data_IF_629599626728
#
_entry.id   IF_629599626728
#
_cell.length_a   1.000
_cell.length_b   1.000
_cell.length_c   1.000
_cell.angle_alpha   90.00
_cell.angle_beta   90.00
_cell.angle_gamma   90.00
#
_symmetry.space_group_name_H-M   'P 1'
#
loop_
_entity.id
_entity.type
_entity.pdbx_description
1 polymer ?
#
# COMPACT_ATOMS: atom_id res chain seq x y z
N UNK A 1 -16.47 29.43 -24.45
CA UNK A 1 -15.94 27.76 -24.60
C UNK A 1 -14.87 27.47 -25.42
N UNK A 2 -15.00 27.73 -26.94
CA UNK A 2 -13.82 27.30 -27.86
C UNK A 2 -12.54 28.40 -27.66
N UNK A 3 -12.28 29.34 -27.23
CA UNK A 3 -11.33 30.18 -26.94
C UNK A 3 -10.70 30.23 -25.90
N UNK A 4 -11.60 29.25 -24.75
CA UNK A 4 -10.63 28.85 -23.30
C UNK A 4 -9.98 27.65 -23.81
N UNK A 5 -10.44 27.00 -24.53
CA UNK A 5 -9.73 25.49 -24.76
C UNK A 5 -8.73 25.67 -25.39
N UNK A 6 -8.64 26.98 -26.25
CA UNK A 6 -7.29 26.91 -27.24
C UNK A 6 -6.46 27.41 -26.03
N UNK A 7 -6.51 28.14 -25.29
CA UNK A 7 -5.89 28.76 -24.34
C UNK A 7 -4.99 27.59 -23.66
N UNK A 8 -5.85 26.84 -23.00
CA UNK A 8 -5.20 25.81 -22.04
C UNK A 8 -4.40 24.96 -22.85
N UNK A 9 -4.70 24.40 -24.04
CA UNK A 9 -4.41 23.68 -24.96
C UNK A 9 -2.08 24.45 -25.19
N UNK A 10 -2.52 25.88 -25.25
CA UNK A 10 -1.34 26.56 -25.91
C UNK A 10 -0.40 26.48 -23.91
N UNK A 11 -0.78 26.69 -23.48
CA UNK A 11 -0.39 26.47 -21.76
C UNK A 11 0.23 25.54 -21.66
N UNK A 12 -0.28 24.67 -22.10
CA UNK A 12 -0.04 22.47 -21.40
C UNK A 12 1.32 22.57 -22.67
N UNK A 13 1.09 23.04 -23.66
CA UNK A 13 2.24 22.43 -24.87
C UNK A 13 3.81 23.27 -24.11
N UNK A 14 3.40 24.78 -23.50
CA UNK A 14 4.39 25.30 -23.07
C UNK A 14 4.93 24.63 -21.83
N UNK A 15 4.47 24.41 -20.85
CA UNK A 15 4.82 23.30 -19.67
C UNK A 15 5.76 22.05 -20.10
N UNK A 16 4.63 21.38 -21.23
CA UNK A 16 5.50 20.15 -21.61
C UNK A 16 6.71 20.20 -22.35
N UNK A 17 6.93 21.32 -23.23
CA UNK A 17 8.27 22.24 -23.57
C UNK A 17 9.22 21.96 -22.55
N UNK A 18 8.77 23.09 -21.40
CA UNK A 18 9.68 23.06 -20.41
C UNK A 18 10.31 22.19 -19.69
N UNK A 19 9.56 20.84 -19.57
CA UNK A 19 9.52 19.66 -18.93
C UNK A 19 10.34 18.41 -20.01
N UNK A 20 10.22 18.81 -20.17
CA UNK A 20 10.95 18.07 -22.08
C UNK A 20 12.70 19.06 -21.97
N UNK A 21 12.86 19.98 -21.81
CA UNK A 21 14.12 20.75 -21.74
C UNK A 21 14.33 20.34 -20.47
N UNK A 22 14.07 20.38 -19.93
CA UNK A 22 14.82 19.59 -18.14
C UNK A 22 15.10 18.45 -18.38
N UNK A 23 14.12 17.91 -18.98
CA UNK A 23 14.72 16.12 -19.36
C UNK A 23 15.95 15.93 -19.94
N UNK A 24 15.89 16.71 -21.02
CA UNK A 24 17.08 16.63 -21.98
C UNK A 24 18.42 17.32 -21.38
N UNK A 25 18.25 18.30 -20.37
CA UNK A 25 19.35 18.83 -19.57
C UNK A 25 20.13 17.70 -18.71
N UNK A 26 18.86 16.83 -17.87
CA UNK A 26 19.12 15.77 -16.69
C UNK A 26 20.13 14.85 -18.10
N UNK A 27 19.40 14.02 -19.15
CA UNK A 27 19.98 13.16 -19.83
C UNK A 27 21.48 13.42 -20.36
N UNK A 28 21.64 15.10 -20.73
CA UNK A 28 22.85 15.59 -21.00
C UNK A 28 23.66 15.64 -20.15
N UNK A 29 23.29 16.01 -19.03
CA UNK A 29 24.07 15.82 -17.14
C UNK A 29 24.69 14.53 -16.44
N UNK A 30 24.48 13.05 -16.96
CA UNK A 30 24.75 12.11 -17.13
C UNK A 30 23.58 11.43 -16.95
N UNK A 31 22.54 11.23 -16.79
CA UNK A 31 21.42 10.87 -16.44
C UNK A 31 20.93 10.50 -14.73
N UNK A 32 19.99 10.22 -14.53
CA UNK A 32 19.64 9.90 -13.34
C UNK A 32 20.33 8.32 -13.09
N UNK A 33 21.44 8.86 -11.57
CA UNK A 33 21.97 7.41 -11.49
C UNK A 33 21.45 6.84 -10.01
N UNK A 34 20.60 5.95 -10.01
CA UNK A 34 20.25 5.16 -9.02
C UNK A 34 21.51 4.34 -8.18
N UNK A 35 21.45 5.07 -7.17
CA UNK A 35 22.83 4.56 -6.46
C UNK A 35 22.63 4.07 -4.98
N UNK A 36 23.32 2.40 -4.70
CA UNK A 36 23.12 1.59 -3.88
C UNK A 36 23.40 2.59 -2.69
N UNK A 37 22.84 2.35 -1.53
CA UNK A 37 23.01 3.00 -0.10
C UNK A 37 25.22 3.30 0.10
N UNK A 38 24.76 4.24 0.51
CA UNK A 38 26.52 4.80 1.50
C UNK A 38 25.89 5.64 2.22
N UNK A 39 25.68 4.90 3.40
CA UNK A 39 25.85 6.37 4.17
C UNK A 39 26.81 7.03 5.01
N UNK A 40 26.74 8.75 4.82
CA UNK A 40 27.61 8.88 5.12
C UNK A 40 29.08 9.33 5.12
N UNK A 41 29.33 9.45 3.60
CA UNK A 41 30.45 10.07 3.18
C UNK A 41 29.99 11.11 2.37
N UNK A 42 30.07 12.99 3.43
CA UNK A 42 29.71 14.19 2.77
C UNK A 42 29.22 15.03 3.68
N UNK A 43 28.45 14.44 5.08
CA UNK A 43 27.98 16.03 5.60
C UNK A 43 28.36 15.82 6.97
N UNK A 44 28.96 16.95 7.19
CA UNK A 44 29.47 17.25 8.64
C UNK A 44 28.16 17.68 9.88
N UNK A 45 28.40 17.16 11.05
CA UNK A 45 27.53 17.70 12.27
C UNK A 45 27.75 18.76 12.29
N UNK A 46 26.35 19.90 12.04
CA UNK A 46 26.49 21.31 12.20
C UNK A 46 25.82 22.50 13.89
N UNK A 47 24.75 21.67 14.39
CA UNK A 47 24.45 21.56 15.44
C UNK A 47 23.65 20.46 15.72
N UNK A 48 23.67 20.82 17.49
CA UNK A 48 22.95 20.15 18.34
C UNK A 48 21.88 21.07 19.40
N UNK A 49 20.60 20.44 18.97
CA UNK A 49 19.92 21.06 20.17
C UNK A 49 19.05 20.21 20.89
N UNK A 50 19.00 20.50 22.17
CA UNK A 50 18.11 19.33 22.70
C UNK A 50 16.84 20.58 23.05
N UNK A 51 15.81 19.87 23.56
CA UNK A 51 14.53 20.36 23.81
C UNK A 51 13.91 19.49 25.03
N UNK A 52 13.21 20.40 25.95
CA UNK A 52 12.16 19.75 27.09
C UNK A 52 11.18 19.17 26.54
N UNK A 53 10.91 17.59 26.90
CA UNK A 53 9.54 16.87 26.16
C UNK A 53 8.74 17.05 27.50
N UNK A 54 8.70 17.68 28.41
CA UNK A 54 8.03 17.78 29.76
C UNK A 54 7.03 18.44 28.91
N UNK A 55 5.61 17.16 29.19
CA UNK A 55 4.36 17.98 29.00
C UNK A 55 4.05 17.60 27.29
N UNK A 56 4.81 17.36 26.43
CA UNK A 56 4.66 17.60 24.75
C UNK A 56 4.19 16.10 24.66
N UNK A 57 2.51 16.75 23.93
CA UNK A 57 2.01 15.34 23.29
C UNK A 57 1.69 15.60 21.80
N UNK A 58 2.54 16.34 21.44
CA UNK A 58 2.59 16.53 19.84
C UNK A 58 4.36 16.71 19.55
N UNK A 59 4.63 16.03 18.23
CA UNK A 59 6.01 16.38 17.78
C UNK A 59 5.61 16.37 16.43
N UNK A 60 6.03 17.84 15.77
CA UNK A 60 6.04 18.18 13.93
C UNK A 60 7.28 17.98 13.31
N UNK A 61 7.26 17.40 12.17
CA UNK A 61 8.99 17.59 11.82
C UNK A 61 8.33 18.24 10.05
N UNK A 62 8.95 19.31 9.35
CA UNK A 62 8.77 19.91 8.23
C UNK A 62 9.43 20.04 7.83
N UNK A 63 10.76 19.35 6.70
CA UNK A 63 11.61 19.29 6.07
C UNK A 63 11.32 19.36 4.37
N UNK A 64 11.66 20.26 3.32
CA UNK A 64 11.82 20.27 2.08
C UNK A 64 12.96 18.96 2.01
N UNK A 65 14.07 18.92 1.75
CA UNK A 65 14.73 18.00 1.08
C UNK A 65 15.66 16.77 2.25
N UNK A 66 15.70 17.73 3.35
CA UNK A 66 16.59 16.83 4.37
C UNK A 66 16.10 15.19 4.66
N UNK A 67 16.58 14.56 4.88
CA UNK A 67 16.19 13.16 5.52
C UNK A 67 15.70 13.16 6.97
N UNK A 68 15.05 12.63 7.44
CA UNK A 68 14.64 12.64 8.84
C UNK A 68 14.58 11.13 9.55
N UNK A 69 15.44 10.87 10.56
CA UNK A 69 16.00 9.76 10.86
C UNK A 69 15.69 9.79 12.22
N UNK A 70 14.91 8.47 12.71
CA UNK A 70 14.70 8.84 14.44
C UNK A 70 15.75 7.61 15.15
N UNK A 71 16.30 8.08 16.12
CA UNK A 71 16.94 7.33 17.23
C UNK A 71 16.19 7.15 18.53
N UNK A 72 16.91 6.73 19.29
CA UNK A 72 16.67 6.35 20.37
C UNK A 72 16.98 7.30 21.55
N UNK A 73 16.71 8.32 22.35
CA UNK A 73 17.61 8.66 22.91
C UNK A 73 17.72 7.87 24.95
N UNK A 74 18.72 8.20 25.27
CA UNK A 74 18.93 7.92 27.00
C UNK A 74 18.48 9.13 28.06
N UNK A 75 18.23 10.22 27.19
CA UNK A 75 17.51 11.30 28.29
C UNK A 75 16.50 11.27 27.94
N UNK A 76 15.56 12.40 28.90
CA UNK A 76 14.37 12.57 29.11
C UNK A 76 14.31 13.93 27.61
N UNK A 77 15.11 14.33 27.31
CA UNK A 77 15.19 15.45 26.17
C UNK A 77 14.93 15.01 24.73
N UNK A 78 14.64 15.89 23.73
CA UNK A 78 14.75 15.39 22.81
C UNK A 78 15.91 16.07 22.18
N UNK A 79 16.84 15.01 21.59
CA UNK A 79 17.64 16.40 20.92
C UNK A 79 17.89 15.45 19.02
N UNK A 80 18.20 16.90 18.59
CA UNK A 80 18.10 17.46 17.40
C UNK A 80 19.75 17.80 16.67
N UNK A 81 20.11 16.66 15.99
CA UNK A 81 21.58 17.04 15.14
C UNK A 81 20.89 17.10 13.90
N UNK A 82 21.77 18.02 13.13
CA UNK A 82 21.90 18.87 12.06
C UNK A 82 23.14 18.08 11.30
N UNK A 83 22.97 17.96 10.50
CA UNK A 83 23.99 17.65 8.90
C UNK A 83 24.25 18.02 7.72
N UNK A 84 24.96 18.66 7.48
CA UNK A 84 24.94 19.35 5.83
C UNK A 84 26.52 19.47 5.70
N UNK A 85 26.52 19.19 4.12
CA UNK A 85 27.85 19.07 3.78
C UNK A 85 28.29 21.10 3.20
N UNK A 86 27.70 21.56 4.31
CA UNK A 86 28.08 22.78 3.90
C UNK A 86 28.04 23.69 5.22
N UNK A 87 28.69 24.68 5.41
CA UNK A 87 28.17 25.67 6.86
C UNK A 87 27.26 26.51 6.69
N UNK A 88 26.12 26.38 7.48
CA UNK A 88 24.72 27.08 7.29
C UNK A 88 24.72 28.25 8.05
N UNK A 89 23.92 29.11 7.45
CA UNK A 89 23.36 30.55 8.27
C UNK A 89 22.46 30.09 9.28
N UNK A 90 22.11 30.82 10.06
CA UNK A 90 21.39 31.05 10.93
C UNK A 90 19.65 30.08 10.75
N UNK A 91 19.76 30.54 9.47
CA UNK A 91 18.00 30.54 8.73
C UNK A 91 17.76 29.68 7.88
N UNK A 92 19.42 28.90 7.41
CA UNK A 92 19.43 27.81 7.07
C UNK A 92 19.21 26.20 8.01
N UNK A 93 19.38 26.93 9.42
CA UNK A 93 19.14 25.80 10.34
C UNK A 93 17.99 25.50 10.52
N UNK A 94 17.62 24.14 11.18
CA UNK A 94 16.41 24.33 11.64
C UNK A 94 15.81 25.41 12.40
N UNK A 95 14.37 25.92 12.00
CA UNK A 95 13.47 26.40 13.28
C UNK A 95 12.67 25.50 13.88
N UNK A 96 12.39 26.12 15.41
CA UNK A 96 12.04 25.42 16.40
C UNK A 96 11.16 26.40 17.05
N UNK A 97 10.02 25.97 16.94
CA UNK A 97 8.93 26.86 17.76
C UNK A 97 7.87 25.49 19.04
N UNK A 98 8.15 25.95 20.16
CA UNK A 98 8.07 24.99 21.18
C UNK A 98 6.86 25.45 22.49
N UNK A 99 5.97 25.31 22.68
CA UNK A 99 4.74 25.55 23.52
C UNK A 99 4.67 24.24 24.62
N UNK A 100 3.77 24.75 25.48
CA UNK A 100 4.17 23.70 26.77
C UNK A 100 3.46 22.07 26.25
N UNK A 101 2.55 21.99 24.96
CA UNK A 101 2.03 20.60 24.58
C UNK A 101 2.66 20.11 23.12
N UNK A 102 3.58 21.68 22.85
CA UNK A 102 3.69 21.11 20.84
C UNK A 102 5.05 21.28 21.21
N UNK A 103 6.08 20.74 19.68
CA UNK A 103 7.36 20.93 19.22
C UNK A 103 7.15 20.74 18.24
N UNK A 104 7.46 22.06 17.12
CA UNK A 104 7.85 21.75 15.84
C UNK A 104 9.31 22.51 15.39
N UNK A 105 9.09 21.37 14.48
CA UNK A 105 10.46 21.22 13.81
C UNK A 105 10.34 21.67 12.56
N UNK A 106 10.61 23.10 11.79
CA UNK A 106 10.63 23.21 10.45
C UNK A 106 12.03 22.87 10.00
N UNK A 107 12.51 22.51 8.63
CA UNK A 107 13.63 23.11 7.32
C UNK A 107 14.17 24.53 7.46
N UNK A 108 15.40 24.61 7.51
CA UNK A 108 15.78 26.23 7.60
C UNK A 108 15.48 26.51 5.60
N UNK A 109 15.77 27.64 5.36
CA UNK A 109 15.74 27.94 4.00
C UNK A 109 16.85 27.52 3.25
N UNK A 110 16.39 27.13 2.01
CA UNK A 110 17.34 26.21 0.68
C UNK A 110 17.74 27.44 0.21
N UNK A 111 18.47 28.10 -0.12
CA UNK A 111 19.27 29.07 -1.33
C UNK A 111 19.55 27.83 -2.64
N UNK A 112 18.96 28.45 -3.49
CA UNK A 112 19.00 28.02 -5.20
C UNK A 112 20.77 27.53 -5.44
N UNK A 113 21.66 28.51 -4.95
CA UNK A 113 22.86 28.61 -5.23
C UNK A 113 22.99 27.40 -4.37
N UNK A 114 23.04 26.83 -3.48
CA UNK A 114 23.52 25.72 -2.83
C UNK A 114 23.45 24.63 -3.54
N UNK A 115 22.22 24.54 -4.01
CA UNK A 115 21.83 23.30 -4.99
C UNK A 115 22.42 23.43 -6.35
N UNK A 116 22.80 24.52 -7.17
CA UNK A 116 23.15 24.07 -8.18
C UNK A 116 24.49 24.45 -8.30
N UNK A 117 25.16 24.90 -7.47
CA UNK A 117 26.92 25.36 -6.96
C UNK A 117 27.43 23.83 -5.95
N UNK A 118 26.84 23.85 -4.93
CA UNK A 118 27.36 22.85 -4.35
C UNK A 118 27.15 21.42 -3.93
N UNK A 119 25.77 21.15 -4.53
CA UNK A 119 25.32 19.98 -4.64
C UNK A 119 24.68 19.32 -3.16
N UNK A 120 24.08 20.59 -2.69
CA UNK A 120 23.63 20.71 -1.17
C UNK A 120 23.14 19.11 -0.82
N UNK A 121 23.34 18.51 0.28
CA UNK A 121 23.27 17.37 0.78
C UNK A 121 22.99 17.29 2.66
N UNK A 122 21.91 17.46 3.14
CA UNK A 122 21.86 17.38 4.75
C UNK A 122 20.56 16.11 5.14
N UNK A 123 20.58 15.84 6.35
CA UNK A 123 19.55 15.37 6.84
C UNK A 123 19.73 15.33 9.08
N UNK A 124 18.38 15.51 9.18
CA UNK A 124 18.59 15.32 10.63
C UNK A 124 18.48 14.16 11.63
N UNK A 125 19.02 13.91 12.90
CA UNK A 125 18.65 12.47 13.56
C UNK A 125 17.90 13.37 14.35
N UNK A 126 17.23 12.74 14.80
CA UNK A 126 15.96 13.25 15.86
C UNK A 126 15.73 11.90 17.30
N UNK A 127 16.84 12.29 18.29
CA UNK A 127 16.82 11.35 19.25
C UNK A 127 15.49 11.55 20.38
N UNK A 128 14.55 10.91 20.11
CA UNK A 128 13.64 10.52 20.98
C UNK A 128 13.82 9.74 22.30
N UNK A 129 13.29 10.74 23.03
CA UNK A 129 13.47 9.59 24.91
C UNK A 129 12.87 8.67 24.75
N UNK A 130 12.84 7.77 25.81
CA UNK A 130 12.45 6.52 26.30
C UNK A 130 11.21 6.17 26.31
N UNK A 131 10.19 5.61 25.52
CA UNK A 131 8.59 5.59 26.47
C UNK A 131 7.96 6.97 26.01
N UNK A 132 8.08 8.05 25.32
CA UNK A 132 7.63 9.06 24.42
C UNK A 132 6.29 8.39 23.50
N UNK A 133 5.20 8.80 24.00
CA UNK A 133 3.78 8.11 23.36
C UNK A 133 2.85 9.20 23.02
N UNK A 134 2.93 10.10 22.89
CA UNK A 134 2.59 11.91 21.61
C UNK A 134 2.54 11.24 20.60
N UNK A 135 1.59 11.87 19.55
CA UNK A 135 1.68 12.18 18.06
C UNK A 135 2.98 12.32 17.86
N UNK A 136 3.14 11.81 16.75
CA UNK A 136 4.58 12.39 15.60
C UNK A 136 4.24 12.48 13.99
N UNK A 137 4.33 13.92 13.93
CA UNK A 137 4.27 14.46 12.33
C UNK A 137 5.40 14.12 11.62
N UNK A 138 6.22 13.58 10.66
CA UNK A 138 7.13 13.76 9.85
C UNK A 138 6.63 13.91 8.89
N UNK A 139 7.16 15.35 8.11
CA UNK A 139 6.94 15.39 6.50
C UNK A 139 8.22 15.56 5.31
N UNK A 140 8.46 15.20 4.33
CA UNK A 140 9.48 15.87 3.49
C UNK A 140 8.45 15.93 2.30
N UNK A 141 9.46 16.65 1.45
CA UNK A 141 9.31 16.99 0.06
C UNK A 141 9.99 16.02 -0.61
N UNK A 142 11.07 15.64 -0.48
CA UNK A 142 12.23 15.02 -1.41
C UNK A 142 12.93 14.08 -0.47
N UNK A 143 13.14 14.09 1.12
CA UNK A 143 14.25 13.37 2.15
C UNK A 143 12.97 12.43 2.20
N UNK A 144 14.07 11.59 2.47
CA UNK A 144 13.80 10.15 3.40
C UNK A 144 13.21 10.14 5.25
N UNK A 145 11.80 9.47 5.61
CA UNK A 145 12.10 9.66 7.07
C UNK A 145 11.76 7.82 7.00
N UNK A 146 13.20 7.76 7.78
CA UNK A 146 13.33 6.44 8.39
C UNK A 146 13.42 6.03 9.80
N UNK A 147 12.97 4.94 10.38
CA UNK A 147 13.43 4.54 11.87
C UNK A 147 13.26 3.45 12.03
N UNK A 148 14.48 2.74 12.72
CA UNK A 148 14.38 1.25 13.15
C UNK A 148 14.13 0.96 14.54
N UNK A 149 13.25 1.84 14.97
CA UNK A 149 12.72 1.95 16.26
C UNK A 149 11.23 1.21 16.45
N UNK A 150 11.35 0.58 17.29
CA UNK A 150 9.76 0.30 17.99
C UNK A 150 8.67 1.25 18.42
N UNK A 151 7.78 2.27 17.57
CA UNK A 151 7.56 3.07 17.91
C UNK A 151 6.09 2.93 18.90
N UNK A 152 5.45 3.48 19.74
CA UNK A 152 4.69 3.69 20.79
C UNK A 152 4.00 4.96 20.68
N UNK A 153 2.72 5.14 19.64
CA UNK A 153 2.37 6.66 19.88
C UNK A 153 1.00 6.69 19.84
N UNK A 154 0.44 7.84 20.56
CA UNK A 154 -1.33 7.86 20.03
C UNK A 154 -1.75 8.28 19.03
N UNK A 155 -0.64 8.82 17.80
CA UNK A 155 -0.74 8.85 16.58
C UNK A 155 0.64 9.24 15.45
N UNK A 156 0.50 8.45 14.57
CA UNK A 156 1.38 8.88 13.50
C UNK A 156 0.88 9.37 12.23
N UNK A 157 1.32 10.14 11.60
CA UNK A 157 0.88 10.69 10.07
C UNK A 157 2.12 11.39 9.63
N UNK A 158 2.68 10.57 8.86
CA UNK A 158 4.25 10.17 8.13
C UNK A 158 3.76 10.96 6.66
N UNK A 159 4.35 12.09 5.61
CA UNK A 159 4.51 12.39 4.65
C UNK A 159 5.61 12.71 3.88
N UNK A 160 5.35 12.55 2.58
CA UNK A 160 6.18 12.69 1.74
C UNK A 160 5.98 13.06 0.47
N UNK A 161 6.66 13.61 -0.17
CA UNK A 161 6.36 13.41 -2.21
C UNK A 161 7.39 12.65 -2.75
N UNK A 162 8.68 12.97 -2.92
CA UNK A 162 9.25 11.58 -3.42
C UNK A 162 9.83 11.06 -3.05
N UNK A 163 10.55 11.45 -1.39
CA UNK A 163 11.27 10.33 -0.51
C UNK A 163 10.79 9.02 0.27
N UNK A 164 11.18 7.90 0.59
CA UNK A 164 10.53 6.94 1.32
C UNK A 164 10.47 7.37 2.56
N UNK A 165 9.10 6.47 3.19
CA UNK A 165 8.73 6.10 4.05
C UNK A 165 8.94 4.93 4.74
N UNK A 166 10.14 4.51 6.03
CA UNK A 166 10.45 3.86 6.65
C UNK A 166 10.34 3.44 7.69
N UNK A 167 9.60 2.40 8.10
CA UNK A 167 9.55 2.48 9.37
C UNK A 167 9.58 1.14 10.06
N UNK A 168 10.21 0.64 11.29
CA UNK A 168 10.08 -0.84 11.81
C UNK A 168 8.80 -1.24 11.95
N UNK A 169 9.11 -0.89 13.61
CA UNK A 169 7.23 -1.37 14.15
C UNK A 169 6.69 -0.13 14.63
N UNK A 170 5.29 0.27 14.36
CA UNK A 170 4.39 1.14 14.61
C UNK A 170 2.92 0.79 15.59
N UNK A 171 3.01 1.06 16.87
CA UNK A 171 1.65 0.87 17.18
C UNK A 171 1.11 2.12 18.00
N UNK A 172 -0.06 2.46 17.35
CA UNK A 172 -0.87 3.60 17.22
C UNK A 172 -2.16 3.70 17.49
N UNK A 173 -2.85 4.42 17.84
CA UNK A 173 -4.64 4.52 17.55
C UNK A 173 -4.50 4.61 16.18
N UNK A 174 -4.12 5.46 15.53
CA UNK A 174 -4.49 5.77 13.99
C UNK A 174 -2.68 5.90 13.18
N UNK A 175 -3.12 5.85 12.37
CA UNK A 175 -1.21 5.48 11.49
C UNK A 175 -2.01 5.95 10.17
N UNK A 176 -1.53 7.09 9.60
CA UNK A 176 -1.32 7.41 8.38
C UNK A 176 -0.01 7.79 7.92
N UNK A 177 0.15 7.25 6.58
CA UNK A 177 1.62 6.87 5.59
C UNK A 177 1.03 7.97 4.54
N UNK A 178 1.53 8.70 3.64
CA UNK A 178 1.37 9.50 2.51
C UNK A 178 2.42 9.56 1.22
N UNK A 179 2.47 9.48 0.63
CA UNK A 179 3.39 9.38 -0.39
C UNK A 179 2.77 9.39 -2.09
N UNK A 180 3.59 10.82 -2.60
CA UNK A 180 3.38 10.66 -4.59
C UNK A 180 3.77 9.78 -5.13
N UNK A 181 5.47 9.92 -5.02
CA UNK A 181 6.05 8.75 -6.01
C UNK A 181 7.33 7.96 -5.31
N UNK A 182 7.06 8.26 -3.61
CA UNK A 182 8.09 7.50 -2.37
C UNK A 182 7.18 6.31 -2.26
N UNK A 183 7.80 5.04 -1.98
CA UNK A 183 7.79 4.19 -1.54
C UNK A 183 7.06 4.68 0.41
N UNK A 184 6.09 3.33 0.62
CA UNK A 184 6.20 3.18 2.25
C UNK A 184 6.06 2.07 2.66
N UNK A 185 6.87 1.65 3.49
CA UNK A 185 7.31 0.29 4.52
C UNK A 185 7.24 0.73 5.83
N UNK A 186 6.32 -0.61 6.33
CA UNK A 186 6.59 -0.43 7.76
C UNK A 186 6.22 -2.14 7.72
N UNK A 187 7.53 -2.81 8.58
CA UNK A 187 8.08 -4.19 9.12
C UNK A 187 6.64 -4.72 10.18
N UNK A 188 6.42 -3.38 10.66
CA UNK A 188 5.12 -3.99 11.56
C UNK A 188 4.07 -2.40 11.59
N UNK A 189 2.42 -2.44 11.41
CA UNK A 189 1.91 -1.37 11.80
C UNK A 189 0.58 -1.98 12.67
N UNK A 190 0.45 -1.35 13.71
CA UNK A 190 -0.90 -1.87 14.87
C UNK A 190 -1.86 -0.65 15.36
N UNK A 191 -3.54 -0.35 14.63
CA UNK A 191 -3.77 0.76 14.77
C UNK A 191 -5.03 0.26 13.49
N UNK A 192 -5.77 1.76 13.70
CA UNK A 192 -6.07 2.17 12.24
C UNK A 192 -4.97 2.75 11.74
N UNK A 193 -5.00 1.76 9.95
CA UNK A 193 -4.22 2.29 9.08
C UNK A 193 -4.88 2.75 7.63
N UNK A 194 -4.04 3.45 7.18
CA UNK A 194 -4.27 4.38 5.68
C UNK A 194 -2.88 4.47 5.46
N UNK A 195 -3.08 4.00 4.16
CA UNK A 195 -1.62 3.78 3.31
C UNK A 195 -1.70 4.31 1.76
N UNK A 196 -1.39 5.86 1.85
CA UNK A 196 -1.89 5.92 0.20
C UNK A 196 -0.10 6.59 -0.72
N UNK A 197 -0.28 5.80 -2.36
CA UNK A 197 0.34 6.70 -3.09
C UNK A 197 0.18 7.34 -4.38
N UNK A 198 0.85 7.84 -5.17
CA UNK A 198 0.47 7.87 -6.59
C UNK A 198 0.98 6.58 -7.38
N UNK A 199 1.97 6.75 -7.19
CA UNK A 199 3.08 5.87 -8.25
C UNK A 199 4.67 5.00 -7.13
N UNK A 200 5.06 5.09 -5.89
CA UNK A 200 5.48 3.98 -5.40
C UNK A 200 4.75 2.91 -4.59
N UNK A 201 5.71 1.87 -4.35
CA UNK A 201 4.99 0.79 -3.75
C UNK A 201 4.79 0.75 -2.02
N UNK A 202 3.75 -0.14 -2.07
CA UNK A 202 3.01 0.13 -0.57
C UNK A 202 3.20 -1.72 0.46
N UNK A 203 4.30 -1.58 1.18
CA UNK A 203 4.72 -2.42 1.67
C UNK A 203 4.11 -2.84 3.25
N UNK A 204 3.52 -3.31 3.79
CA UNK A 204 2.94 -3.52 5.44
C UNK A 204 3.32 -5.20 5.40
N UNK A 205 4.27 -5.32 6.28
CA UNK A 205 3.97 -6.50 7.10
C UNK A 205 3.13 -6.82 9.03
N UNK A 206 2.32 -7.63 8.59
CA UNK A 206 2.03 -7.67 10.29
C UNK A 206 0.96 -6.55 10.64
N UNK A 207 0.59 -6.95 11.75
CA UNK A 207 -0.23 -6.10 13.00
C UNK A 207 -1.66 -5.88 12.83
N UNK A 208 -2.18 -5.86 13.84
CA UNK A 208 -3.90 -5.88 13.99
C UNK A 208 -4.37 -4.42 13.56
N UNK A 209 -5.74 -4.53 13.07
CA UNK A 209 -6.07 -3.30 12.60
C UNK A 209 -7.14 -3.21 11.26
N UNK A 210 -7.67 -2.42 11.37
CA UNK A 210 -8.58 -2.48 9.98
C UNK A 210 -7.24 -1.13 9.31
N UNK A 211 -7.26 -1.50 7.56
CA UNK A 211 -6.54 -0.88 6.70
C UNK A 211 -7.02 -0.82 5.20
N UNK A 212 -6.72 0.36 5.15
CA UNK A 212 -7.04 0.83 3.90
C UNK A 212 -5.95 1.46 3.59
N UNK A 213 -5.43 0.63 2.48
CA UNK A 213 -4.55 0.79 1.02
C UNK A 213 -4.42 1.27 -0.31
N UNK A 214 -4.36 2.40 -0.50
CA UNK A 214 -4.47 2.89 -2.08
C UNK A 214 -3.28 3.38 -2.84
N UNK A 215 -3.30 2.80 -4.43
CA UNK A 215 -2.59 3.39 -4.91
C UNK A 215 -3.03 3.42 -6.45
N UNK A 216 -2.22 4.70 -7.40
CA UNK A 216 -2.86 4.83 -8.54
C UNK A 216 -2.02 3.42 -9.42
N UNK A 217 -0.44 3.78 -9.68
CA UNK A 217 0.21 3.09 -10.27
C UNK A 217 1.27 1.86 -9.71
N UNK A 218 1.40 2.32 -8.04
CA UNK A 218 2.53 1.45 -7.57
C UNK A 218 1.80 0.54 -6.93
N UNK A 219 2.29 -0.72 -7.00
CA UNK A 219 2.05 -2.54 -6.08
C UNK A 219 1.77 -1.94 -4.25
N UNK A 220 0.53 -2.79 -3.79
CA UNK A 220 0.25 -2.35 -2.42
C UNK A 220 0.40 -4.06 -2.42
N UNK A 221 1.47 -4.70 -1.26
CA UNK A 221 1.29 -5.77 -0.76
C UNK A 221 1.32 -6.13 0.99
N UNK A 222 0.48 -6.49 1.59
CA UNK A 222 0.09 -6.44 2.25
C UNK A 222 0.17 -8.20 3.24
N UNK A 223 1.06 -8.27 3.97
CA UNK A 223 1.14 -9.78 5.09
C UNK A 223 0.95 -9.87 6.19
N UNK A 224 0.52 -10.82 6.83
CA UNK A 224 0.69 -11.75 8.07
C UNK A 224 -0.46 -10.51 9.05
N UNK A 225 -1.73 -9.78 8.15
CA UNK A 225 -2.09 -8.89 9.22
C UNK A 225 -3.38 -9.75 9.71
N UNK A 226 -4.15 -8.39 10.72
CA UNK A 226 -5.23 -9.11 11.33
C UNK A 226 -6.18 -8.04 10.88
N UNK A 227 -7.62 -8.44 10.67
CA UNK A 227 -8.26 -7.09 10.57
C UNK A 227 -9.30 -6.99 9.30
N UNK A 228 -9.50 -5.81 9.24
CA UNK A 228 -10.36 -5.86 7.79
C UNK A 228 -9.63 -4.99 6.72
N UNK A 229 -9.30 -5.19 5.25
CA UNK A 229 -8.45 -4.84 4.14
C UNK A 229 -9.48 -4.20 3.19
N UNK A 230 -9.44 -2.81 2.92
CA UNK A 230 -9.87 -2.27 1.64
C UNK A 230 -8.34 -1.86 1.05
N UNK A 231 -7.81 -2.10 -0.06
CA UNK A 231 -7.19 -2.26 -1.38
C UNK A 231 -7.67 -1.72 -2.52
N UNK A 232 -7.21 -0.73 -3.25
CA UNK A 232 -7.42 -0.59 -4.18
C UNK A 232 -6.49 0.18 -4.98
N UNK A 233 -5.93 -0.37 -6.29
CA UNK A 233 -5.12 0.11 -7.43
C UNK A 233 -5.95 0.38 -8.73
N UNK A 234 -5.34 1.29 -9.28
CA UNK A 234 -5.50 1.69 -10.75
C UNK A 234 -4.66 0.66 -11.81
N UNK A 235 -3.24 1.11 -11.85
CA UNK A 235 -2.67 -0.38 -12.40
C UNK A 235 -1.52 -0.95 -11.71
N UNK A 236 -1.52 -0.94 -10.68
CA UNK A 236 -0.37 -1.74 -10.22
C UNK A 236 -1.10 -3.44 -9.23
N UNK A 237 -0.65 -3.83 -9.25
CA UNK A 237 -0.80 -4.90 -8.58
C UNK A 237 -0.81 -5.12 -7.14
N UNK A 238 -1.94 -5.84 -6.91
CA UNK A 238 -2.30 -6.15 -5.05
C UNK A 238 -1.95 -7.31 -4.97
N UNK A 239 -1.33 -7.86 -3.92
CA UNK A 239 -0.68 -8.97 -3.26
C UNK A 239 -0.88 -8.85 -1.62
N UNK A 240 -1.63 -9.85 -1.50
CA UNK A 240 -2.17 -10.12 0.48
C UNK A 240 -1.75 -11.64 0.69
N UNK A 241 -0.69 -11.65 1.61
CA UNK A 241 -0.46 -12.88 2.25
C UNK A 241 0.00 -13.25 3.82
N UNK A 242 -1.31 -14.21 4.09
CA UNK A 242 -1.21 -14.42 5.40
C UNK A 242 -2.16 -13.73 6.46
N UNK A 243 -3.46 -13.33 5.82
CA UNK A 243 -4.10 -12.02 6.07
C UNK A 243 -5.38 -12.58 6.53
N UNK A 244 -6.47 -12.50 8.22
CA UNK A 244 -7.43 -12.93 8.69
C UNK A 244 -8.10 -11.54 8.65
N UNK A 245 -9.50 -12.47 8.47
CA UNK A 245 -10.38 -10.86 8.43
C UNK A 245 -10.88 -10.38 6.97
N UNK A 246 -11.80 -9.31 6.95
CA UNK A 246 -12.74 -9.35 5.96
C UNK A 246 -11.66 -8.29 4.76
N UNK A 247 -11.76 -8.90 3.32
CA UNK A 247 -10.99 -7.78 2.50
C UNK A 247 -12.15 -7.54 1.14
N UNK A 248 -11.66 -6.34 1.16
CA UNK A 248 -12.28 -5.80 -0.17
C UNK A 248 -11.23 -5.27 -1.19
N UNK A 249 -11.30 -6.07 -2.22
CA UNK A 249 -10.20 -5.84 -3.07
C UNK A 249 -10.03 -5.41 -4.55
N UNK A 250 -9.92 -4.25 -5.16
CA UNK A 250 -10.07 -3.83 -6.13
C UNK A 250 -8.79 -3.24 -7.22
N UNK A 251 -9.13 -3.86 -8.06
CA UNK A 251 -7.85 -3.11 -9.40
C UNK A 251 -8.25 -2.69 -11.15
N UNK A 252 -8.01 -1.98 -11.50
CA UNK A 252 -8.70 -1.64 -13.12
C UNK A 252 -7.93 -2.75 -13.82
N UNK A 253 -6.35 -2.51 -14.15
CA UNK A 253 -5.18 -3.27 -14.77
C UNK A 253 -4.05 -4.23 -13.96
N UNK A 254 -4.04 -4.11 -12.80
CA UNK A 254 -3.53 -5.25 -12.27
C UNK A 254 -4.00 -6.55 -11.63
N UNK A 255 -2.79 -6.95 -11.61
CA UNK A 255 -3.36 -8.68 -11.13
C UNK A 255 -3.48 -8.42 -9.36
N UNK A 256 -4.51 -9.51 -9.05
CA UNK A 256 -4.93 -9.54 -7.51
C UNK A 256 -4.35 -10.53 -7.17
N UNK A 257 -3.37 -11.12 -6.11
CA UNK A 257 -2.84 -12.42 -5.65
C UNK A 257 -3.19 -12.61 -4.21
N UNK A 258 -3.59 -13.59 -3.80
CA UNK A 258 -3.76 -13.57 -2.12
C UNK A 258 -2.99 -15.30 -2.20
N UNK A 259 -2.31 -15.36 -0.75
CA UNK A 259 -1.88 -16.31 -0.12
C UNK A 259 -2.16 -16.45 0.97
N UNK A 260 -3.01 -18.15 1.89
CA UNK A 260 -3.29 -17.90 3.08
C UNK A 260 -3.38 -17.23 3.70
N UNK A 261 -5.42 -17.01 3.12
CA UNK A 261 -5.76 -15.80 3.60
C UNK A 261 -7.15 -16.64 4.64
N UNK A 262 -7.74 -15.99 4.96
CA UNK A 262 -9.21 -16.51 6.61
C UNK A 262 -9.97 -15.47 6.08
N UNK A 263 -11.36 -15.86 6.46
CA UNK A 263 -12.30 -14.88 6.31
C UNK A 263 -12.77 -14.63 4.74
N UNK A 264 -14.06 -13.92 4.55
CA UNK A 264 -14.59 -13.38 3.64
C UNK A 264 -13.90 -12.36 2.74
N UNK A 265 -13.89 -12.87 1.54
CA UNK A 265 -12.95 -12.33 0.33
C UNK A 265 -14.37 -11.44 -0.92
N UNK A 266 -14.01 -10.03 -1.08
CA UNK A 266 -14.64 -9.62 -2.18
C UNK A 266 -13.00 -9.14 -3.33
N UNK A 267 -13.10 -9.78 -4.11
CA UNK A 267 -11.88 -9.54 -5.11
C UNK A 267 -12.42 -9.06 -6.53
N UNK A 268 -12.21 -7.56 -7.29
CA UNK A 268 -12.85 -7.38 -8.10
C UNK A 268 -11.31 -6.49 -9.24
N UNK A 269 -11.49 -7.54 -10.45
CA UNK A 269 -10.40 -6.61 -11.87
C UNK A 269 -11.10 -6.22 -12.99
N UNK A 270 -11.02 -5.09 -13.44
CA UNK A 270 -11.30 -4.71 -14.79
C UNK A 270 -10.96 -5.59 -15.72
N UNK A 271 -9.22 -5.62 -15.57
CA UNK A 271 -8.51 -5.89 -16.56
C UNK A 271 -7.08 -6.71 -15.89
N UNK A 272 -7.25 -7.99 -15.68
CA UNK A 272 -6.43 -8.76 -14.49
C UNK A 272 -6.70 -9.96 -14.10
N UNK A 273 -5.99 -10.78 -13.75
CA UNK A 273 -6.35 -12.21 -12.81
C UNK A 273 -6.51 -12.12 -11.83
N UNK A 274 -7.33 -12.68 -10.95
CA UNK A 274 -7.32 -13.12 -9.60
C UNK A 274 -7.18 -14.47 -9.47
N UNK A 275 -6.20 -14.28 -8.90
CA UNK A 275 -5.23 -15.58 -8.39
C UNK A 275 -4.96 -15.85 -6.28
N UNK A 276 -5.94 -16.80 -6.14
CA UNK A 276 -6.23 -16.72 -4.74
C UNK A 276 -5.63 -18.37 -4.41
N UNK A 277 -4.78 -18.00 -3.78
CA UNK A 277 -4.09 -19.81 -3.36
C UNK A 277 -4.39 -19.84 -1.99
N UNK A 278 -5.16 -20.79 -0.97
CA UNK A 278 -5.00 -21.72 0.56
C UNK A 278 -5.99 -20.54 0.88
N UNK A 279 -7.66 -20.01 0.43
CA UNK A 279 -8.51 -19.64 1.06
C UNK A 279 -9.09 -20.09 1.93
N UNK A 280 -9.43 -19.86 2.97
CA UNK A 280 -10.08 -20.54 4.42
C UNK A 280 -11.45 -20.07 4.49
N UNK A 281 -11.83 -18.95 3.53
CA UNK A 281 -12.71 -18.34 3.49
C UNK A 281 -13.54 -18.26 2.60
N UNK A 282 -14.80 -17.63 2.46
CA UNK A 282 -16.06 -17.75 1.16
C UNK A 282 -15.21 -16.78 0.69
N UNK A 283 -15.71 -16.00 -0.68
CA UNK A 283 -16.09 -14.69 -1.05
C UNK A 283 -16.69 -14.61 -2.54
N UNK A 284 -16.72 -13.67 -3.15
CA UNK A 284 -17.20 -12.79 -4.44
C UNK A 284 -15.65 -12.07 -4.92
N UNK A 285 -15.93 -13.16 -6.23
CA UNK A 285 -14.83 -12.77 -7.48
C UNK A 285 -15.15 -12.56 -8.87
N UNK A 286 -14.38 -11.12 -8.83
CA UNK A 286 -15.23 -10.53 -10.41
C UNK A 286 -14.12 -10.39 -11.42
N UNK A 287 -14.23 -10.93 -12.56
CA UNK A 287 -13.08 -10.00 -13.57
C UNK A 287 -13.64 -9.82 -14.87
N UNK A 288 -13.87 -8.58 -15.39
CA UNK A 288 -14.02 -8.12 -16.76
C UNK A 288 -13.60 -8.98 -17.66
N UNK A 289 -11.86 -8.96 -17.51
CA UNK A 289 -10.83 -9.15 -18.50
C UNK A 289 -9.80 -10.17 -17.81
N UNK A 290 -9.95 -11.23 -17.55
CA UNK A 290 -8.65 -11.85 -16.77
C UNK A 290 -9.44 -13.46 -16.38
N UNK A 291 -8.45 -14.56 -16.03
CA UNK A 291 -9.23 -15.40 -15.15
C UNK A 291 -9.06 -15.28 -13.44
N UNK A 292 -10.14 -16.21 -13.31
CA UNK A 292 -10.61 -16.88 -11.87
C UNK A 292 -9.57 -17.48 -11.50
N UNK A 293 -8.93 -17.64 -10.60
CA UNK A 293 -8.35 -19.21 -9.97
C UNK A 293 -8.72 -18.77 -8.28
N UNK A 294 -9.17 -19.69 -7.83
CA UNK A 294 -9.29 -19.71 -6.45
C UNK A 294 -9.13 -21.13 -5.91
N UNK A 295 -8.02 -21.46 -5.31
CA UNK A 295 -8.02 -22.82 -4.19
C UNK A 295 -8.28 -22.45 -2.69
N UNK A 296 -9.22 -23.22 -1.99
CA UNK A 296 -9.78 -22.91 -1.23
C UNK A 296 -9.24 -24.23 0.10
N UNK A 297 -9.09 -23.60 0.85
CA UNK A 297 -8.80 -24.95 2.16
C UNK A 297 -10.32 -25.40 2.86
N UNK A 298 -9.54 -26.77 4.01
CA UNK A 298 -10.59 -27.05 4.37
C UNK A 298 -11.56 -26.82 5.40
N UNK A 299 -10.76 -25.24 5.80
CA UNK A 299 -11.76 -24.13 6.74
C UNK A 299 -12.85 -23.66 6.31
N UNK A 300 -12.98 -23.86 4.50
CA UNK A 300 -14.09 -22.94 3.81
C UNK A 300 -15.52 -23.71 4.64
N UNK A 301 -15.42 -25.05 4.88
CA UNK A 301 -16.62 -25.98 5.46
C UNK A 301 -16.99 -25.11 6.76
N UNK A 302 -16.33 -24.51 7.44
CA UNK A 302 -16.55 -23.44 8.69
C UNK A 302 -17.21 -21.81 8.65
N UNK A 303 -17.06 -21.54 7.06
CA UNK A 303 -17.82 -20.69 6.75
C UNK A 303 -18.68 -20.14 6.89
N UNK A 304 -19.66 -21.38 5.84
CA UNK A 304 -21.29 -21.52 6.07
C UNK A 304 -21.79 -19.66 4.96
N UNK A 305 -20.70 -19.40 4.21
CA UNK A 305 -21.17 -18.65 3.25
C UNK A 305 -21.04 -18.24 1.77
N UNK A 306 -21.88 -17.66 1.38
CA UNK A 306 -22.13 -18.07 -0.59
C UNK A 306 -20.59 -17.71 -1.26
N UNK A 307 -20.11 -18.49 -2.28
CA UNK A 307 -19.14 -18.09 -2.81
C UNK A 307 -19.63 -17.90 -4.49
N UNK A 308 -19.34 -17.01 -5.07
CA UNK A 308 -19.56 -16.17 -6.46
C UNK A 308 -18.49 -16.03 -7.10
N UNK A 309 -18.07 -16.34 -8.45
CA UNK A 309 -17.64 -16.14 -9.34
C UNK A 309 -18.02 -15.68 -10.46
N UNK A 310 -17.96 -14.74 -11.42
CA UNK A 310 -18.20 -13.97 -12.09
C UNK A 310 -16.81 -13.43 -13.13
N UNK A 311 -16.97 -14.15 -14.50
CA UNK A 311 -16.16 -13.54 -15.29
C UNK A 311 -16.68 -13.25 -16.50
N UNK A 312 -16.06 -11.78 -17.44
CA UNK A 312 -16.87 -11.58 -18.90
C UNK A 312 -16.61 -12.39 -20.04
N UNK A 313 -15.04 -11.93 -19.61
CA UNK A 313 -14.69 -12.90 -20.29
C UNK A 313 -13.14 -13.43 -19.79
N UNK A 314 -13.08 -14.98 -19.85
CA UNK A 314 -11.97 -15.28 -18.61
C UNK A 314 -12.62 -16.75 -18.66
N UNK A 315 -11.59 -17.36 -18.22
CA UNK A 315 -11.93 -18.89 -17.14
C UNK A 315 -12.44 -18.72 -15.69
N UNK A 316 -12.82 -19.50 -15.31
CA UNK A 316 -13.17 -19.82 -13.95
C UNK A 316 -12.32 -21.22 -13.20
N UNK A 317 -11.97 -20.70 -12.89
CA UNK A 317 -11.13 -22.39 -12.05
C UNK A 317 -11.46 -22.14 -10.45
N UNK A 318 -12.08 -22.83 -9.76
CA UNK A 318 -12.05 -23.56 -8.54
C UNK A 318 -11.73 -24.69 -7.91
N UNK A 319 -10.77 -24.64 -6.89
CA UNK A 319 -10.41 -25.78 -6.40
C UNK A 319 -11.06 -25.99 -4.88
N UNK A 320 -11.98 -27.48 -4.84
CA UNK A 320 -12.98 -27.25 -3.54
C UNK A 320 -12.28 -28.13 -2.74
N UNK A 321 -12.32 -28.18 -1.61
CA UNK A 321 -12.01 -29.28 -0.65
C UNK A 321 -13.60 -30.74 -0.91
N UNK A 322 -13.07 -31.92 -0.81
CA UNK A 322 -13.75 -32.92 -1.30
C UNK A 322 -15.15 -33.60 -0.13
N UNK A 323 -14.75 -32.71 0.79
CA UNK A 323 -16.44 -33.06 2.08
C UNK A 323 -17.18 -31.94 2.46
N UNK A 324 -17.49 -31.26 1.15
CA UNK A 324 -18.56 -29.81 1.40
C UNK A 324 -19.83 -30.73 1.12
N UNK A 325 -20.51 -29.57 1.59
CA UNK A 325 -22.31 -29.87 1.08
C UNK A 325 -22.46 -28.37 0.66
N UNK A 326 -23.25 -28.24 -0.55
CA UNK A 326 -23.14 -27.00 -0.99
C UNK A 326 -24.28 -27.07 -2.24
N UNK A 327 -25.43 -25.87 -2.53
CA UNK A 327 -25.79 -25.92 -3.60
C UNK A 327 -24.87 -25.24 -4.65
N UNK A 328 -25.45 -25.74 -5.84
CA UNK A 328 -24.33 -25.41 -7.45
C UNK A 328 -25.10 -24.68 -8.83
N UNK A 329 -24.91 -23.90 -8.59
CA UNK A 329 -24.99 -23.18 -10.32
C UNK A 329 -24.18 -22.63 -10.85
N UNK A 330 -24.03 -22.86 -12.60
CA UNK A 330 -23.08 -22.80 -13.27
C UNK A 330 -23.46 -22.22 -15.01
N UNK A 331 -22.86 -21.03 -15.05
CA UNK A 331 -23.64 -21.01 -16.98
C UNK A 331 -22.46 -20.06 -17.44
N UNK A 332 -22.28 -20.21 -18.29
CA UNK A 332 -21.39 -20.34 -19.65
C UNK A 332 -22.22 -19.98 -20.98
N UNK A 333 -22.35 -18.98 -21.51
CA UNK A 333 -22.38 -18.53 -22.95
C UNK A 333 -21.31 -19.04 -24.19
N UNK A 334 -20.47 -19.57 -24.00
CA UNK A 334 -19.48 -19.55 -24.76
C UNK A 334 -18.37 -20.41 -24.05
N UNK A 335 -18.33 -21.89 -23.77
CA UNK A 335 -17.27 -22.72 -23.48
C UNK A 335 -18.24 -24.06 -23.09
N UNK A 336 -17.44 -24.27 -22.20
CA UNK A 336 -17.85 -25.84 -21.03
C UNK A 336 -17.88 -25.90 -19.92
N UNK A 337 -18.44 -26.54 -18.78
CA UNK A 337 -18.74 -26.58 -17.64
C UNK A 337 -17.76 -27.75 -17.41
N UNK A 338 -16.97 -28.14 -16.17
CA UNK A 338 -16.44 -29.17 -15.76
C UNK A 338 -15.96 -29.29 -14.79
N UNK A 339 -16.77 -30.25 -14.14
CA UNK A 339 -17.25 -30.61 -12.71
C UNK A 339 -16.81 -32.34 -11.85
N UNK A 340 -15.85 -32.18 -10.78
CA UNK A 340 -15.54 -33.51 -10.35
C UNK A 340 -16.87 -34.20 -9.37
N UNK A 341 -18.31 -33.65 -9.76
CA UNK A 341 -19.53 -33.82 -8.92
C UNK A 341 -20.44 -33.92 -10.27
N UNK A 342 -20.22 -34.19 -11.38
CA UNK A 342 -21.40 -34.04 -12.47
C UNK A 342 -22.64 -35.12 -12.38
N UNK A 343 -22.29 -36.20 -11.67
CA UNK A 343 -23.38 -37.07 -10.99
C UNK A 343 -24.40 -36.58 -10.38
N UNK A 344 -23.94 -35.32 -9.58
CA UNK A 344 -24.86 -34.70 -8.61
C UNK A 344 -25.47 -33.58 -9.63
N UNK A 345 -25.30 -33.47 -10.84
CA UNK A 345 -26.00 -32.13 -11.75
C UNK A 345 -26.87 -32.79 -12.92
N UNK A 346 -27.61 -31.36 -13.32
CA UNK A 346 -28.33 -31.15 -14.05
C UNK A 346 -28.46 -30.10 -14.93
N UNK A 347 -28.00 -30.68 -16.49
CA UNK A 347 -27.51 -29.59 -17.51
C UNK A 347 -28.33 -29.69 -18.31
N UNK A 348 -28.78 -28.15 -18.69
CA UNK A 348 -29.47 -28.14 -19.97
C UNK A 348 -28.78 -29.01 -21.24
N UNK A 349 -30.05 -28.65 -22.33
CA UNK A 349 -29.90 -29.73 -23.56
C UNK A 349 -28.12 -28.99 -24.41
N UNK A 350 -28.07 -27.68 -23.63
CA UNK A 350 -27.04 -26.48 -24.66
C UNK A 350 -25.35 -26.81 -23.95
N UNK A 351 -25.60 -27.69 -23.10
CA UNK A 351 -24.31 -27.73 -22.06
C UNK A 351 -24.20 -25.96 -21.68
N UNK A 352 -24.68 -25.14 -21.59
CA UNK A 352 -24.87 -23.52 -21.29
C UNK A 352 -24.74 -23.33 -19.66
N UNK A 353 -25.51 -24.09 -19.32
CA UNK A 353 -26.32 -24.71 -17.81
C UNK A 353 -26.00 -25.70 -17.34
N UNK A 354 -25.75 -25.35 -15.19
CA UNK A 354 -25.68 -26.64 -14.66
C UNK A 354 -25.88 -26.56 -13.39
N UNK A 355 -27.41 -27.08 -12.83
CA UNK A 355 -27.23 -26.91 -11.40
C UNK A 355 -27.09 -28.58 -10.42
N UNK A 356 -27.36 -27.72 -9.17
CA UNK A 356 -27.87 -29.04 -8.36
C UNK A 356 -27.17 -29.16 -6.91
N UNK A 357 -27.51 -30.36 -6.17
CA UNK A 357 -26.80 -30.12 -4.97
C UNK A 357 -26.13 -31.19 -4.54
N UNK A 358 -25.15 -30.83 -4.24
CA UNK A 358 -23.42 -31.59 -3.35
C UNK A 358 -23.58 -32.15 -2.04
N UNK A 359 -23.65 -32.90 -1.53
CA UNK A 359 -23.93 -33.60 -0.33
C UNK A 359 -25.40 -33.89 -0.02
N UNK A 360 -25.28 -33.79 1.62
CA UNK A 360 -26.84 -33.97 2.31
C UNK A 360 -27.41 -32.93 2.93
N UNK A 361 -26.61 -31.86 3.44
CA UNK A 361 -26.92 -30.92 3.99
C UNK A 361 -26.46 -29.78 3.34
N UNK A 362 -26.67 -28.98 2.23
CA UNK A 362 -26.63 -27.89 1.81
C UNK A 362 -26.24 -26.42 2.79
N UNK A 363 -24.64 -26.17 2.91
CA UNK A 363 -24.41 -25.25 3.99
C UNK A 363 -24.53 -23.49 3.54
N UNK A 364 -24.01 -23.53 1.90
CA UNK A 364 -23.95 -22.41 1.50
C UNK A 364 -24.41 -22.49 -0.33
N UNK A 365 -24.16 -21.79 -0.90
CA UNK A 365 -24.91 -21.44 -2.37
C UNK A 365 -22.90 -21.30 -3.05
N UNK A 366 -22.76 -22.04 -4.03
CA UNK A 366 -21.83 -21.77 -5.20
C UNK A 366 -22.49 -21.33 -6.65
N UNK A 367 -22.18 -20.36 -6.47
CA UNK A 367 -22.85 -19.36 -8.13
C UNK A 367 -21.38 -19.31 -9.15
N UNK A 368 -21.40 -19.99 -10.10
CA UNK A 368 -20.25 -19.33 -11.19
C UNK A 368 -20.55 -18.62 -12.06
N UNK A 369 -20.44 -18.20 -12.97
CA UNK A 369 -20.62 -17.58 -14.83
C UNK A 369 -19.82 -17.18 -14.92
N UNK A 370 -19.80 -17.35 -16.59
CA UNK A 370 -19.24 -16.50 -17.67
C UNK A 370 -19.74 -16.27 -18.89
N UNK A 371 -19.54 -14.94 -19.49
CA UNK A 371 -19.71 -14.72 -21.38
C UNK A 371 -18.53 -15.16 -21.87
N UNK A 372 -17.75 -15.76 -21.41
CA UNK A 372 -16.63 -16.44 -22.85
C UNK A 372 -15.28 -16.80 -22.00
N UNK A 373 -15.65 -17.96 -21.81
CA UNK A 373 -14.32 -18.87 -20.77
C UNK A 373 -15.19 -20.16 -20.71
N UNK A 374 -14.37 -20.99 -19.86
CA UNK A 374 -14.60 -22.21 -19.31
C UNK A 374 -15.17 -22.17 -18.06
N UNK A 375 -15.82 -23.03 -17.52
CA UNK A 375 -16.09 -23.10 -15.80
C UNK A 375 -15.56 -24.68 -15.22
N UNK A 376 -13.93 -24.62 -14.71
CA UNK A 376 -14.00 -25.98 -14.40
C UNK A 376 -13.98 -26.09 -12.55
N UNK A 377 -14.19 -26.57 -11.96
CA UNK A 377 -14.44 -27.09 -10.33
C UNK A 377 -13.66 -28.23 -10.06
N UNK A 378 -12.49 -28.19 -9.58
CA UNK A 378 -12.02 -29.71 -9.21
C UNK A 378 -11.95 -29.48 -7.91
N UNK A 379 -11.46 -30.76 -7.64
CA UNK A 379 -11.04 -31.25 -6.39
C UNK A 379 -9.82 -31.10 -6.08
N UNK A 380 -9.83 -30.34 -4.35
CA UNK A 380 -8.18 -30.43 -3.82
C UNK A 380 -7.49 -31.99 -3.72
#
# INVERSE_FOLDING_TARGET
MRKFVISMIAAFGVIALGLILIMVAVIRSGGISFSSHTFGSGADLVKTTNLSMDGISSLSLEYSSDDIIFYQSDTKELILKEYMNITPKEEELTQIRQTSSEIRLSGGKRYWQNWVLNHFYGYVEVYLPEGYQGSISPSTSSGNIETDLVLNLSELNASCTSGDLTFNEVYAEDIRAAASSGNINFAKAEGKRSFATSSGNIEVNGGNGDTDASSTSGNITIGNGIGSLSAAASSGNITVEGMDGKKDIETTSGEIRLSDCGGYTSATASSGNIEISELGGAGDFESTSGNIEVSFTDELAQSNEDIRANASSGEISLQLPGSLSFNFTARTSSGDIDTFFDDSLNYKKDGDYAEGTVGASPAFDLDTATSSGNITIEQR
#
